data_IF_345839812809
#
_entry.id   IF_345839812809
#
_cell.length_a   1.000
_cell.length_b   1.000
_cell.length_c   1.000
_cell.angle_alpha   90.00
_cell.angle_beta   90.00
_cell.angle_gamma   90.00
#
_symmetry.space_group_name_H-M   'P 1'
#
loop_
_entity.id
_entity.type
_entity.pdbx_description
1 polymer ?
#
# COMPACT_ATOMS: atom_id res chain seq x y z
N UNK A 1 13.54 -7.82 20.70
CA UNK A 1 13.10 -8.13 19.69
C UNK A 1 11.43 -7.48 18.99
N UNK A 2 11.58 -6.51 18.26
CA UNK A 2 10.43 -6.00 17.42
C UNK A 2 9.91 -6.68 16.20
N UNK A 3 9.08 -7.45 17.13
CA UNK A 3 8.08 -8.69 16.04
C UNK A 3 6.85 -7.83 16.05
N UNK A 4 7.12 -7.09 15.63
CA UNK A 4 5.86 -6.34 14.79
C UNK A 4 5.38 -6.81 13.32
N UNK A 5 4.96 -8.39 13.68
CA UNK A 5 4.67 -9.03 12.39
C UNK A 5 3.39 -9.35 12.18
N UNK A 6 2.33 -8.63 11.64
CA UNK A 6 1.07 -8.90 10.99
C UNK A 6 1.14 -10.29 10.66
N UNK A 7 1.33 -10.81 11.31
CA UNK A 7 1.29 -12.70 11.10
C UNK A 7 -0.20 -13.31 10.96
N UNK A 8 -1.27 -12.58 11.61
CA UNK A 8 -2.74 -12.36 11.20
C UNK A 8 -3.06 -12.40 9.83
N UNK A 9 -3.64 -13.36 8.90
CA UNK A 9 -4.06 -12.94 8.04
C UNK A 9 -5.35 -12.12 7.77
N UNK A 10 -6.09 -11.81 8.49
CA UNK A 10 -7.15 -11.24 8.46
C UNK A 10 -6.54 -9.45 9.01
N UNK A 11 -5.34 -9.02 9.96
CA UNK A 11 -4.76 -7.87 9.91
C UNK A 11 -4.34 -7.22 8.95
N UNK A 12 -3.15 -8.73 7.77
CA UNK A 12 -2.92 -8.11 6.94
C UNK A 12 -3.95 -7.42 5.58
N UNK A 13 -4.95 -8.14 5.97
CA UNK A 13 -5.71 -7.91 4.22
C UNK A 13 -6.21 -6.94 4.93
N UNK A 14 -6.84 -6.55 6.20
CA UNK A 14 -7.29 -5.51 6.40
C UNK A 14 -6.61 -4.32 6.40
N UNK A 15 -5.49 -4.43 6.20
CA UNK A 15 -4.27 -3.30 6.31
C UNK A 15 -4.20 -2.85 5.15
N UNK A 16 -3.72 -3.94 3.74
CA UNK A 16 -4.17 -3.68 2.49
C UNK A 16 -5.28 -3.23 2.03
N UNK A 17 -6.24 -3.63 2.43
CA UNK A 17 -7.84 -3.15 1.90
C UNK A 17 -7.88 -1.72 2.31
N UNK A 18 -7.25 -1.12 3.66
CA UNK A 18 -7.37 0.27 3.78
C UNK A 18 -6.24 1.01 3.26
N UNK A 19 -5.39 0.41 2.53
CA UNK A 19 -4.24 0.79 1.57
C UNK A 19 -4.75 1.02 0.50
N UNK A 20 -5.13 0.45 0.07
CA UNK A 20 -6.52 0.18 -1.38
C UNK A 20 -7.56 1.24 -1.08
N UNK A 21 -8.27 1.78 -0.44
CA UNK A 21 -8.85 2.45 -0.58
C UNK A 21 -8.44 4.08 -0.19
N UNK A 22 -6.91 3.81 0.24
CA UNK A 22 -6.67 5.42 0.03
C UNK A 22 -6.01 5.46 -0.98
N UNK A 23 -5.18 4.79 -1.65
CA UNK A 23 -4.71 5.04 -3.10
C UNK A 23 -5.53 5.42 -4.38
N UNK A 24 -7.33 4.74 -4.30
CA UNK A 24 -8.19 5.06 -4.82
C UNK A 24 -8.74 7.00 -4.58
N UNK A 25 -8.29 7.05 -3.79
CA UNK A 25 -8.66 8.66 -3.30
C UNK A 25 -7.55 9.50 -3.48
N UNK A 26 -6.26 9.08 -3.53
CA UNK A 26 -5.34 10.13 -4.35
C UNK A 26 -6.00 10.74 -5.39
N UNK A 27 -5.26 12.20 -5.15
CA UNK A 27 -5.72 13.21 -6.52
C UNK A 27 -4.78 12.40 -7.47
N UNK A 28 -5.31 12.11 -8.74
CA UNK A 28 -4.35 12.25 -10.09
C UNK A 28 -3.44 13.85 -10.04
N UNK A 29 -2.20 13.64 -10.12
CA UNK A 29 -1.53 14.76 -9.99
C UNK A 29 -1.16 14.88 -11.77
N UNK A 30 -0.88 14.39 -12.33
CA UNK A 30 -0.70 14.00 -13.51
C UNK A 30 -1.74 13.66 -14.41
N UNK A 31 -2.99 13.69 -13.99
CA UNK A 31 -4.71 13.08 -14.72
C UNK A 31 -4.92 12.19 -15.44
N UNK A 32 -4.26 10.81 -15.25
CA UNK A 32 -4.44 9.81 -16.13
C UNK A 32 -4.05 8.40 -15.27
N UNK A 33 -4.73 7.41 -16.50
CA UNK A 33 -4.58 5.96 -15.63
C UNK A 33 -3.12 5.97 -15.17
N UNK A 34 -2.33 6.27 -15.63
CA UNK A 34 -0.35 5.79 -15.35
C UNK A 34 -0.22 6.26 -14.38
N UNK A 35 -0.90 7.29 -13.46
CA UNK A 35 -0.55 7.67 -12.22
C UNK A 35 -0.08 6.33 -11.13
N UNK A 36 1.19 6.39 -10.56
CA UNK A 36 1.68 5.64 -9.81
C UNK A 36 0.48 5.23 -8.95
N UNK A 37 -0.31 6.32 -7.77
CA UNK A 37 -1.14 5.69 -7.17
C UNK A 37 -2.55 5.14 -7.74
N UNK A 38 -2.98 5.21 -9.26
CA UNK A 38 -3.78 4.65 -9.85
C UNK A 38 -3.47 3.12 -10.09
N UNK A 39 -2.35 3.05 -10.55
CA UNK A 39 -1.65 1.85 -11.14
C UNK A 39 -1.24 0.85 -10.01
N UNK A 40 -1.25 1.27 -8.72
CA UNK A 40 -0.60 0.84 -7.21
C UNK A 40 -2.11 0.48 -6.79
N UNK A 41 -3.64 1.05 -7.08
CA UNK A 41 -4.64 0.92 -6.63
C UNK A 41 -5.39 -0.36 -7.44
N UNK A 42 -5.10 -0.41 -8.86
CA UNK A 42 -5.57 -1.89 -9.59
C UNK A 42 -4.99 -2.70 -9.08
N UNK A 43 -3.44 -2.62 -9.09
CA UNK A 43 -2.41 -4.33 -8.64
C UNK A 43 -3.11 -4.48 -7.68
N UNK A 44 -3.28 -4.07 -6.70
CA UNK A 44 -3.80 -4.04 -4.96
C UNK A 44 -4.80 -4.84 -4.58
N UNK A 45 -6.26 -3.70 -5.80
CA UNK A 45 -7.09 -4.60 -5.93
C UNK A 45 -7.59 -6.42 -7.05
N UNK A 46 -6.79 -6.10 -7.67
CA UNK A 46 -6.03 -7.73 -8.17
C UNK A 46 -5.71 -8.50 -7.14
N UNK A 47 -4.69 -8.13 -6.61
CA UNK A 47 -4.33 -8.99 -5.49
C UNK A 47 -5.30 -9.17 -4.04
N UNK A 48 -6.02 -8.64 -3.53
CA UNK A 48 -6.89 -8.88 -2.76
C UNK A 48 -8.29 -9.59 -3.26
N UNK A 49 -8.56 -9.52 -4.45
CA UNK A 49 -9.71 -10.37 -5.50
C UNK A 49 -9.16 -11.59 -5.64
N UNK A 50 -7.79 -12.23 -5.44
CA UNK A 50 -7.19 -13.10 -5.25
C UNK A 50 -6.90 -14.10 -3.65
N UNK A 51 -7.05 -13.02 -2.86
CA UNK A 51 -6.62 -13.60 -1.05
C UNK A 51 -7.76 -14.33 -0.40
N UNK A 52 -7.24 -15.44 -0.29
CA UNK A 52 -8.62 -16.19 0.17
C UNK A 52 -8.24 -16.57 1.85
N UNK A 53 -9.09 -16.99 2.60
CA UNK A 53 -8.82 -17.03 4.10
C UNK A 53 -7.79 -18.20 4.26
N UNK A 54 -7.43 -18.87 3.59
CA UNK A 54 -6.63 -20.28 3.52
C UNK A 54 -5.40 -20.22 3.28
N UNK A 55 -4.90 -18.36 2.58
CA UNK A 55 -3.75 -18.17 2.41
C UNK A 55 -3.11 -17.65 4.06
N UNK A 56 -1.56 -17.76 3.74
CA UNK A 56 -0.66 -17.71 5.23
C UNK A 56 -0.41 -15.94 4.82
N UNK A 57 -0.64 -15.25 5.87
CA UNK A 57 -1.00 -13.45 6.21
C UNK A 57 0.49 -13.22 5.71
N UNK A 58 1.75 -13.80 6.06
CA UNK A 58 3.24 -13.19 5.36
C UNK A 58 3.12 -13.51 4.21
N UNK A 59 2.55 -14.37 3.50
CA UNK A 59 3.11 -14.57 1.61
C UNK A 59 1.92 -12.98 1.12
N UNK A 60 1.13 -12.92 1.73
CA UNK A 60 -0.01 -11.75 1.33
C UNK A 60 1.00 -10.48 1.89
N UNK A 61 1.02 -10.38 2.54
CA UNK A 61 1.97 -9.33 3.13
C UNK A 61 3.29 -9.18 2.16
N UNK A 62 4.05 -9.98 1.47
CA UNK A 62 5.09 -10.03 0.91
C UNK A 62 4.69 -9.31 -0.43
N UNK A 63 3.52 -9.96 -1.07
CA UNK A 63 3.09 -9.75 -2.48
C UNK A 63 2.41 -8.14 -2.18
N UNK A 64 1.61 -8.05 -1.33
CA UNK A 64 1.81 -6.23 -1.03
C UNK A 64 2.27 -5.35 -0.94
N UNK A 65 3.73 -5.90 -0.34
CA UNK A 65 5.16 -5.04 -0.22
C UNK A 65 5.52 -5.29 -1.77
N UNK A 66 5.77 -5.83 -2.34
CA UNK A 66 6.00 -5.69 -3.85
C UNK A 66 5.07 -4.60 -4.80
N UNK A 67 4.00 -4.47 -4.55
CA UNK A 67 3.32 -3.80 -5.90
C UNK A 67 3.37 -2.74 -4.95
N UNK A 68 3.06 -2.18 -3.29
CA UNK A 68 3.58 -1.09 -3.09
C UNK A 68 4.78 -0.05 -2.84
N UNK A 69 6.13 -1.27 -3.36
CA UNK A 69 7.76 -0.40 -3.43
C UNK A 69 7.61 0.53 -4.49
N UNK A 70 7.57 0.71 -5.45
CA UNK A 70 7.23 1.96 -6.44
C UNK A 70 6.45 2.75 -5.91
N UNK A 71 4.90 3.08 -5.37
CA UNK A 71 4.45 3.89 -4.21
C UNK A 71 5.10 4.33 -3.20
N UNK A 72 5.83 3.67 -2.43
CA UNK A 72 6.94 3.96 -1.32
C UNK A 72 8.01 4.87 -1.78
N UNK A 73 8.43 4.59 -2.58
CA UNK A 73 9.83 5.18 -3.73
C UNK A 73 8.98 6.58 -4.07
N UNK A 74 8.43 6.87 -4.23
CA UNK A 74 7.39 7.58 -4.65
C UNK A 74 7.08 9.09 -3.84
N UNK A 75 6.50 8.47 -2.65
CA UNK A 75 6.16 8.82 -1.26
C UNK A 75 7.41 9.49 -0.21
N UNK A 76 8.43 8.67 -0.78
CA UNK A 76 9.72 8.84 0.08
C UNK A 76 10.47 10.22 -0.93
N UNK A 77 10.14 10.22 -2.13
CA UNK A 77 10.96 11.39 -3.07
C UNK A 77 10.16 12.66 -2.36
N UNK A 78 8.88 12.97 -2.63
CA UNK A 78 7.90 13.46 -2.28
C UNK A 78 8.41 14.69 -0.30
N UNK A 79 8.76 13.25 0.16
CA UNK A 79 8.37 13.46 1.30
C UNK A 79 10.26 14.58 1.59
N UNK A 80 11.22 14.11 0.59
CA UNK A 80 12.56 14.67 0.74
C UNK A 80 12.60 16.03 0.19
N UNK A 81 11.32 16.21 -0.53
CA UNK A 81 11.54 17.88 -1.57
C UNK A 81 10.51 18.93 -0.29
N UNK A 82 10.11 18.03 0.66
CA UNK A 82 9.18 18.51 1.16
C UNK A 82 7.51 19.17 0.21
N UNK A 83 7.43 18.13 -0.38
CA UNK A 83 6.26 17.82 -1.59
C UNK A 83 4.86 16.84 -0.78
N UNK A 84 5.37 16.19 0.26
CA UNK A 84 4.03 15.12 0.78
C UNK A 84 2.94 16.33 1.37
N UNK A 85 1.30 15.50 0.81
CA UNK A 85 0.53 15.79 1.72
C UNK A 85 0.01 15.49 2.99
N UNK A 86 -0.78 16.02 3.71
CA UNK A 86 -1.09 14.91 4.97
C UNK A 86 -1.66 13.47 4.83
N UNK A 87 -2.51 13.48 3.55
CA UNK A 87 -3.02 12.03 3.14
C UNK A 87 -1.43 10.97 2.70
N UNK A 88 -0.91 11.66 1.78
CA UNK A 88 0.61 11.12 1.28
C UNK A 88 1.37 10.68 2.40
N UNK A 89 1.25 11.52 3.68
CA UNK A 89 1.87 11.27 4.62
C UNK A 89 1.68 9.94 5.48
N UNK A 90 0.07 9.94 5.85
CA UNK A 90 -0.70 8.77 5.67
C UNK A 90 -0.55 7.81 5.37
N UNK A 91 -0.34 7.60 4.07
CA UNK A 91 -0.16 6.88 2.84
C UNK A 91 1.17 5.95 3.02
N UNK A 92 1.90 6.63 3.39
CA UNK A 92 3.45 6.28 4.25
C UNK A 92 3.58 5.66 5.07
N UNK A 93 2.89 6.05 6.42
CA UNK A 93 2.65 5.28 7.34
C UNK A 93 2.18 4.11 7.40
N UNK A 94 1.12 3.72 7.07
CA UNK A 94 0.35 2.89 6.96
C UNK A 94 0.75 1.93 6.05
N UNK A 95 1.79 2.02 4.86
CA UNK A 95 3.11 1.24 3.70
C UNK A 95 4.34 1.11 5.11
N UNK A 96 4.28 1.78 5.73
CA UNK A 96 5.84 1.21 6.45
C UNK A 96 5.08 0.25 7.56
N UNK A 97 3.93 0.48 8.07
CA UNK A 97 3.27 -0.58 8.98
C UNK A 97 3.35 -2.34 8.85
N UNK A 98 3.71 -2.21 7.64
CA UNK A 98 3.74 -3.93 6.81
C UNK A 98 4.88 -4.79 7.10
N UNK A 99 6.02 -3.75 7.55
CA UNK A 99 6.85 -4.06 8.20
C UNK A 99 8.41 -4.52 6.55
#
# INVERSE_FOLDING_TARGET
>A
MDVNKLDNFEEVRNTLQMIEEMLNRMPFEHGGQNDVFAVTAEDMDNLLSNVTPDMNGSDVATKGKEILHTCRKVLELRKKENRLTPEQQSLLENIEKLG
#
